data_IF_082989187835
#
_entry.id   IF_082989187835
#
_cell.length_a   1.000
_cell.length_b   1.000
_cell.length_c   1.000
_cell.angle_alpha   90.00
_cell.angle_beta   90.00
_cell.angle_gamma   90.00
#
_symmetry.space_group_name_H-M   'P 1'
#
loop_
_entity.id
_entity.type
_entity.pdbx_description
1 polymer ?
#
# COMPACT_ATOMS: atom_id res chain seq x y z
N UNK A 1 22.43 -23.23 41.77
CA UNK A 1 22.63 -23.48 40.22
C UNK A 1 21.64 -24.00 39.24
N UNK A 2 20.97 -24.70 39.97
CA UNK A 2 19.81 -25.32 39.09
C UNK A 2 18.51 -24.87 38.92
N UNK A 3 18.04 -24.04 39.70
CA UNK A 3 16.73 -23.24 39.14
C UNK A 3 16.71 -21.93 38.46
N UNK A 4 18.09 -21.18 37.95
CA UNK A 4 18.50 -20.37 37.34
C UNK A 4 18.27 -21.01 35.76
N UNK A 5 18.86 -22.16 35.82
CA UNK A 5 19.11 -22.94 35.01
C UNK A 5 17.90 -23.10 34.20
N UNK A 6 16.71 -23.88 34.96
CA UNK A 6 15.57 -23.96 34.63
C UNK A 6 14.66 -23.00 33.78
N UNK A 7 15.04 -21.61 34.04
CA UNK A 7 14.09 -20.38 34.07
C UNK A 7 14.94 -19.51 32.81
N UNK A 8 16.44 -20.19 32.56
CA UNK A 8 16.90 -19.49 31.15
C UNK A 8 16.20 -20.12 29.71
N UNK A 9 15.85 -21.53 30.08
CA UNK A 9 15.52 -22.44 28.51
C UNK A 9 14.05 -21.86 28.78
N UNK A 10 12.59 -21.42 28.82
CA UNK A 10 11.85 -20.60 28.26
C UNK A 10 12.41 -19.26 28.22
N UNK A 11 12.99 -18.49 28.36
CA UNK A 11 13.60 -17.12 28.25
C UNK A 11 14.29 -17.55 26.67
N UNK A 12 15.58 -17.97 26.69
CA UNK A 12 15.87 -18.32 25.41
C UNK A 12 14.92 -18.70 24.32
N UNK A 13 13.89 -19.66 24.82
CA UNK A 13 12.97 -20.26 23.72
C UNK A 13 12.13 -19.01 23.17
N UNK A 14 11.75 -18.26 24.15
CA UNK A 14 10.61 -16.86 23.63
C UNK A 14 11.44 -16.18 22.99
N UNK A 15 13.08 -15.76 23.32
CA UNK A 15 13.67 -15.14 22.65
C UNK A 15 14.15 -15.44 20.95
N UNK A 16 13.64 -17.04 20.74
CA UNK A 16 13.54 -17.78 19.72
C UNK A 16 12.34 -17.25 18.58
N UNK A 17 11.76 -17.55 19.34
CA UNK A 17 10.37 -17.41 18.66
C UNK A 17 9.92 -16.03 18.39
N UNK A 18 10.59 -14.66 18.83
CA UNK A 18 10.30 -13.20 18.95
C UNK A 18 11.39 -12.44 17.81
N UNK A 19 12.90 -13.67 17.49
CA UNK A 19 13.90 -13.42 16.31
C UNK A 19 13.46 -13.96 14.94
N UNK A 20 11.94 -15.02 15.41
CA UNK A 20 11.46 -15.46 14.01
C UNK A 20 10.40 -14.59 13.40
N UNK A 21 9.97 -13.96 13.56
CA UNK A 21 9.10 -12.70 13.78
C UNK A 21 9.45 -12.19 11.82
N UNK A 22 10.17 -12.83 10.90
CA UNK A 22 9.73 -12.84 9.60
C UNK A 22 8.12 -13.46 8.98
N UNK A 23 6.77 -12.63 9.52
CA UNK A 23 5.87 -12.73 9.33
C UNK A 23 5.44 -12.94 7.89
N UNK A 24 5.50 -13.94 7.42
CA UNK A 24 5.06 -14.46 5.65
C UNK A 24 4.02 -13.60 5.02
N UNK A 25 2.94 -13.69 5.83
CA UNK A 25 2.02 -12.99 5.57
C UNK A 25 1.57 -11.86 5.74
N UNK A 26 2.21 -10.95 6.18
CA UNK A 26 2.51 -9.32 7.07
C UNK A 26 3.21 -8.57 6.14
N UNK A 27 3.65 -9.26 4.86
CA UNK A 27 4.97 -8.49 3.63
C UNK A 27 6.34 -8.38 4.86
N UNK A 28 6.70 -8.73 5.25
CA UNK A 28 8.07 -9.51 6.08
C UNK A 28 9.26 -8.68 5.00
N UNK A 29 9.50 -7.48 5.25
CA UNK A 29 10.63 -6.80 4.68
C UNK A 29 10.96 -7.19 3.02
N UNK A 30 10.06 -6.95 2.02
CA UNK A 30 9.86 -6.93 0.56
C UNK A 30 11.63 -6.17 0.36
N UNK A 31 11.91 -6.86 -0.76
CA UNK A 31 13.13 -5.88 -1.23
C UNK A 31 13.07 -4.31 -1.72
N UNK A 32 13.60 -4.01 -0.96
CA UNK A 32 13.25 -2.29 -0.80
C UNK A 32 13.64 -1.91 -2.48
N UNK A 33 13.71 -2.45 -2.83
CA UNK A 33 13.76 -1.79 -4.21
C UNK A 33 12.44 -2.62 -5.13
N UNK A 34 11.14 -3.15 -4.42
CA UNK A 34 9.76 -3.98 -5.20
C UNK A 34 9.09 -2.58 -5.41
N UNK A 35 8.43 -2.58 -6.33
CA UNK A 35 7.40 -1.92 -5.99
C UNK A 35 6.01 -2.33 -5.50
N UNK A 36 5.55 -1.80 -4.78
CA UNK A 36 4.17 -2.18 -3.76
C UNK A 36 2.92 -1.78 -4.20
N UNK A 37 2.19 -2.62 -4.48
CA UNK A 37 1.06 -2.12 -4.87
C UNK A 37 0.06 -2.19 -3.78
N UNK A 38 -0.46 -1.87 -2.91
CA UNK A 38 -1.46 -1.74 -1.96
C UNK A 38 -3.08 -1.82 -2.46
N UNK A 39 -3.47 -2.92 -2.16
CA UNK A 39 -5.48 -3.05 -2.57
C UNK A 39 -6.21 -3.18 -1.11
N UNK A 40 -6.65 -2.92 -1.30
CA UNK A 40 -8.00 -2.85 -0.25
C UNK A 40 -8.81 -4.14 -0.07
N UNK A 41 -9.78 -4.57 0.36
CA UNK A 41 -10.50 -5.93 0.75
C UNK A 41 -11.59 -5.96 -0.60
N UNK A 42 -12.01 -5.06 -1.07
CA UNK A 42 -13.17 -4.94 -2.24
C UNK A 42 -12.54 -5.65 -3.53
N UNK A 43 -13.50 -5.94 -4.17
CA UNK A 43 -13.24 -6.67 -5.33
C UNK A 43 -12.73 -6.10 -6.61
N UNK A 44 -12.94 -4.26 -6.88
CA UNK A 44 -12.75 -3.58 -7.50
C UNK A 44 -11.28 -3.27 -7.39
N UNK A 45 -10.81 -3.03 -6.08
CA UNK A 45 -9.33 -2.18 -5.64
C UNK A 45 -8.20 -3.74 -5.68
N UNK A 46 -8.69 -4.97 -6.06
CA UNK A 46 -8.40 -6.22 -6.29
C UNK A 46 -8.35 -6.50 -7.49
N UNK A 47 -9.17 -6.38 -7.98
CA UNK A 47 -8.70 -6.33 -10.34
C UNK A 47 -7.76 -5.17 -10.60
N UNK A 48 -8.25 -3.77 -9.61
CA UNK A 48 -7.00 -3.17 -10.78
C UNK A 48 -6.05 -3.21 -10.14
N UNK A 49 -5.76 -3.74 -9.22
CA UNK A 49 -4.08 -3.73 -8.13
C UNK A 49 -3.47 -4.93 -9.42
N UNK A 50 -4.06 -6.37 -9.60
CA UNK A 50 -3.72 -6.60 -10.75
C UNK A 50 -3.39 -6.75 -11.65
N UNK A 51 -4.43 -5.46 -12.53
CA UNK A 51 -4.24 -4.56 -13.94
C UNK A 51 -2.88 -3.51 -13.64
N UNK A 52 -2.66 -3.15 -12.49
CA UNK A 52 -1.30 -1.99 -12.39
C UNK A 52 0.02 -3.47 -12.45
N UNK A 53 -0.36 -4.41 -11.95
CA UNK A 53 0.81 -5.31 -12.02
C UNK A 53 1.05 -5.69 -13.18
N UNK A 54 0.00 -6.12 -14.13
CA UNK A 54 0.30 -6.17 -15.18
C UNK A 54 0.90 -5.78 -16.73
N UNK A 55 0.56 -4.25 -16.41
CA UNK A 55 0.79 -3.10 -16.79
C UNK A 55 2.16 -2.99 -16.59
N UNK A 56 2.54 -2.86 -15.81
CA UNK A 56 3.89 -2.37 -15.03
C UNK A 56 5.04 -3.57 -15.30
N UNK A 57 4.38 -4.92 -15.49
CA UNK A 57 5.08 -6.23 -15.85
C UNK A 57 5.44 -6.02 -17.28
N UNK A 58 4.48 -5.48 -17.63
CA UNK A 58 4.25 -5.04 -19.53
C UNK A 58 5.26 -4.26 -20.22
N UNK A 59 5.09 -3.10 -19.32
CA UNK A 59 5.92 -2.10 -19.69
C UNK A 59 7.18 -2.33 -19.41
N UNK A 60 7.85 -3.05 -18.33
CA UNK A 60 8.89 -3.23 -17.96
C UNK A 60 9.78 -4.23 -18.78
N UNK A 61 9.07 -5.04 -19.68
CA UNK A 61 9.82 -5.70 -20.24
C UNK A 61 9.79 -4.99 -21.69
N UNK A 62 9.36 -4.44 -22.44
CA UNK A 62 9.58 -3.46 -23.54
C UNK A 62 10.71 -2.96 -23.02
N UNK A 63 10.54 -1.94 -22.11
CA UNK A 63 11.91 -1.16 -22.02
C UNK A 63 13.23 -2.15 -21.52
N UNK A 64 13.33 -3.71 -21.10
CA UNK A 64 14.12 -4.33 -21.13
C UNK A 64 14.47 -3.99 -19.00
N UNK A 65 13.95 -3.72 -18.16
CA UNK A 65 14.08 -3.67 -17.11
C UNK A 65 13.37 -4.56 -16.30
N UNK A 66 14.01 -5.28 -14.92
CA UNK A 66 13.66 -6.35 -14.38
C UNK A 66 12.19 -5.98 -13.88
N UNK A 67 11.23 -6.93 -14.34
CA UNK A 67 9.76 -7.00 -14.17
C UNK A 67 9.23 -8.04 -12.91
N UNK A 68 10.35 -8.49 -12.45
CA UNK A 68 10.23 -9.03 -11.32
C UNK A 68 9.94 -9.20 -9.91
N UNK A 69 9.84 -7.90 -9.63
CA UNK A 69 10.10 -6.87 -7.94
C UNK A 69 8.88 -6.44 -8.40
N UNK A 70 7.55 -6.95 -8.16
CA UNK A 70 6.14 -6.47 -7.68
C UNK A 70 5.86 -7.34 -6.39
N UNK A 71 5.40 -6.23 -5.48
CA UNK A 71 4.84 -6.99 -4.30
C UNK A 71 3.24 -6.36 -4.26
N UNK A 72 2.51 -7.40 -4.16
CA UNK A 72 0.90 -6.88 -4.01
C UNK A 72 0.48 -6.80 -2.38
N UNK A 73 0.39 -5.59 -1.47
CA UNK A 73 -0.08 -5.61 -0.22
C UNK A 73 -1.75 -5.86 -0.50
N UNK A 74 -2.27 -7.06 -0.47
CA UNK A 74 -3.63 -7.78 -0.03
C UNK A 74 -4.59 -6.88 1.13
N UNK A 75 -6.07 -6.71 0.99
CA UNK A 75 -6.86 -6.51 2.05
C UNK A 75 -6.52 -5.05 3.13
N UNK A 76 -6.06 -4.23 2.50
CA UNK A 76 -6.18 -3.16 3.49
C UNK A 76 -7.68 -2.81 3.80
N UNK A 77 -7.81 -2.13 5.11
CA UNK A 77 -9.39 -2.42 5.45
C UNK A 77 -10.35 -1.21 5.10
N UNK A 78 -9.16 -0.18 4.70
CA UNK A 78 -9.77 1.40 4.32
C UNK A 78 -9.06 2.05 3.48
N UNK A 79 -9.38 2.87 3.00
CA UNK A 79 -8.74 4.05 1.71
C UNK A 79 -7.80 5.31 3.18
N UNK A 80 -8.17 5.06 4.36
CA UNK A 80 -7.35 5.50 4.63
C UNK A 80 -5.90 4.98 5.49
N UNK A 81 -6.23 3.34 5.56
CA UNK A 81 -5.22 2.41 5.91
C UNK A 81 -4.34 2.96 4.56
N UNK A 82 -4.51 2.75 3.50
CA UNK A 82 -3.98 2.31 2.21
C UNK A 82 -3.53 3.99 1.96
N UNK A 83 -4.13 4.95 2.87
CA UNK A 83 -3.42 6.06 2.25
C UNK A 83 -2.22 6.51 3.31
N UNK A 84 -2.35 5.84 4.54
CA UNK A 84 -1.08 5.75 5.60
C UNK A 84 0.12 5.13 5.29
N UNK A 85 -0.74 3.93 4.63
CA UNK A 85 0.64 2.94 3.95
C UNK A 85 1.29 3.54 2.70
N UNK A 86 0.80 4.28 1.36
CA UNK A 86 1.49 5.00 1.08
C UNK A 86 2.70 6.38 1.55
N UNK A 87 1.69 6.77 2.80
CA UNK A 87 2.47 8.07 3.68
C UNK A 87 3.71 7.50 3.98
N UNK A 88 3.59 5.97 4.55
CA UNK A 88 4.67 5.58 5.40
C UNK A 88 5.93 4.84 4.37
N UNK A 89 5.44 4.57 3.75
CA UNK A 89 6.36 3.83 1.76
C UNK A 89 6.57 2.21 2.18
N UNK A 90 5.17 2.04 3.21
CA UNK A 90 4.87 0.78 2.98
C UNK A 90 4.17 0.62 1.77
N UNK A 91 3.41 1.38 0.77
CA UNK A 91 2.97 1.29 -0.21
C UNK A 91 3.86 2.24 -1.09
N UNK A 92 3.52 2.02 -2.38
CA UNK A 92 4.25 2.78 -3.75
C UNK A 92 3.21 2.90 -4.47
N UNK A 93 1.92 2.21 -4.42
CA UNK A 93 0.90 2.55 -5.58
C UNK A 93 -0.36 1.79 -4.80
N UNK A 94 -1.37 2.83 -4.76
CA UNK A 94 -2.81 2.63 -4.58
C UNK A 94 -3.59 2.30 -5.51
N UNK A 95 -4.08 1.02 -5.47
CA UNK A 95 -4.38 0.64 -6.78
C UNK A 95 -6.33 1.15 -7.31
N UNK A 96 -6.79 1.12 -6.39
CA UNK A 96 -7.96 2.21 -6.49
C UNK A 96 -8.46 3.73 -5.78
N UNK A 97 -9.18 4.60 -6.22
CA UNK A 97 -8.90 5.83 -5.42
C UNK A 97 -9.82 6.36 -5.66
N UNK A 98 -10.60 7.00 -4.69
CA UNK A 98 -12.06 7.94 -5.04
C UNK A 98 -11.90 9.62 -4.46
N UNK A 99 -12.29 10.06 -5.28
CA UNK A 99 -11.93 12.00 -4.79
C UNK A 99 -12.80 12.45 -3.68
N UNK A 100 -13.82 11.81 -3.43
CA UNK A 100 -14.49 12.05 -2.75
C UNK A 100 -14.52 11.53 -1.41
N UNK A 101 -13.76 9.96 -0.99
CA UNK A 101 -13.07 9.04 -0.13
C UNK A 101 -12.06 10.03 0.48
N UNK A 102 -10.94 10.66 -0.77
CA UNK A 102 -10.08 11.17 -0.01
C UNK A 102 -10.32 12.71 0.24
N UNK A 103 -11.15 13.61 -0.46
CA UNK A 103 -11.29 14.45 0.48
C UNK A 103 -11.53 14.47 1.79
N UNK A 104 -12.87 13.51 2.19
CA UNK A 104 -13.05 13.94 3.98
C UNK A 104 -12.14 12.66 4.87
N UNK A 105 -11.84 11.93 3.63
CA UNK A 105 -10.74 10.45 4.46
C UNK A 105 -9.44 11.37 4.89
N UNK A 106 -8.65 11.11 3.85
CA UNK A 106 -7.49 11.66 3.86
C UNK A 106 -6.82 12.96 3.87
N UNK A 107 -7.78 13.80 3.53
CA UNK A 107 -7.29 15.30 3.14
C UNK A 107 -7.97 16.13 4.43
N UNK A 108 -9.07 15.01 5.21
CA UNK A 108 -10.06 16.13 5.99
C UNK A 108 -10.60 17.48 5.53
N UNK A 109 -11.26 17.25 4.63
CA UNK A 109 -11.52 18.44 3.60
C UNK A 109 -13.54 18.07 3.30
N UNK A 110 -14.02 19.41 3.66
CA UNK A 110 -15.49 18.99 3.17
C UNK A 110 -15.69 18.57 2.01
N UNK A 111 -17.16 17.88 1.60
CA UNK A 111 -16.95 17.24 0.09
C UNK A 111 -16.79 18.08 -0.82
N UNK A 112 -16.70 17.73 -2.15
CA UNK A 112 -16.74 18.45 -3.32
C UNK A 112 -17.78 17.34 -4.48
N UNK A 113 -19.14 17.99 -4.65
CA UNK A 113 -20.17 17.32 -5.47
C UNK A 113 -19.47 17.53 -6.79
N UNK A 114 -19.00 18.45 -7.32
CA UNK A 114 -18.38 18.98 -8.39
C UNK A 114 -16.79 17.94 -8.90
N UNK A 115 -16.83 17.23 -10.11
CA UNK A 115 -16.18 16.06 -10.04
C UNK A 115 -14.86 17.05 -10.53
N UNK A 116 -14.80 17.43 -11.61
CA UNK A 116 -13.39 17.91 -11.90
C UNK A 116 -12.93 18.60 -10.66
N UNK A 117 -13.66 19.84 -10.23
CA UNK A 117 -13.18 19.90 -8.78
C UNK A 117 -12.50 19.83 -7.87
N UNK A 118 -13.20 18.21 -7.78
CA UNK A 118 -12.68 17.67 -6.42
C UNK A 118 -11.77 16.86 -6.93
N UNK A 119 -11.06 16.01 -8.19
CA UNK A 119 -10.24 16.02 -8.57
C UNK A 119 -8.90 17.23 -8.78
N UNK A 120 -9.54 18.10 -8.99
CA UNK A 120 -8.25 19.20 -9.26
C UNK A 120 -7.82 19.59 -7.60
N UNK A 121 -8.45 19.60 -6.60
CA UNK A 121 -8.06 19.92 -5.48
C UNK A 121 -7.60 18.67 -4.77
N UNK A 122 -7.94 16.99 -5.17
CA UNK A 122 -7.46 15.80 -4.46
C UNK A 122 -6.15 16.10 -5.08
N UNK A 123 -5.88 16.02 -6.69
CA UNK A 123 -4.44 16.26 -7.48
C UNK A 123 -3.53 17.09 -6.58
N UNK A 124 -3.88 18.27 -5.93
CA UNK A 124 -2.82 19.15 -6.02
C UNK A 124 -2.47 18.91 -4.12
N UNK A 125 -3.60 18.69 -3.64
CA UNK A 125 -3.31 18.52 -2.31
C UNK A 125 -2.28 17.22 -2.08
N UNK A 126 -2.44 15.82 -2.97
CA UNK A 126 -1.71 15.18 -3.02
C UNK A 126 -0.34 15.18 -3.74
N UNK A 127 -0.07 15.65 -4.40
CA UNK A 127 1.44 16.24 -5.19
C UNK A 127 1.93 17.48 -3.88
N UNK A 128 0.98 18.37 -3.14
CA UNK A 128 1.80 19.23 -2.49
C UNK A 128 2.31 19.09 -0.95
N UNK A 129 1.10 18.52 0.07
CA UNK A 129 1.31 18.37 1.02
C UNK A 129 1.91 16.35 0.94
N UNK A 130 1.91 15.80 0.26
CA UNK A 130 2.31 14.46 0.83
C UNK A 130 3.36 14.10 -0.55
N UNK A 131 3.85 14.64 -1.64
CA UNK A 131 4.64 14.21 -2.71
C UNK A 131 4.01 13.00 -3.43
N UNK A 132 2.60 12.73 -4.03
CA UNK A 132 2.11 11.50 -4.05
C UNK A 132 1.73 11.99 -5.56
N UNK A 133 1.89 11.62 -6.40
CA UNK A 133 1.81 11.76 -7.81
C UNK A 133 0.02 11.10 -7.66
N UNK A 134 -1.00 11.42 -8.15
CA UNK A 134 -2.28 11.41 -8.78
C UNK A 134 -2.86 11.44 -9.99
N UNK A 135 -2.96 10.29 -10.42
CA UNK A 135 -2.70 9.76 -12.16
C UNK A 135 -4.89 10.35 -12.46
N UNK A 136 -4.56 10.48 -13.88
CA UNK A 136 -6.13 10.49 -14.09
C UNK A 136 -7.13 9.27 -14.23
N UNK A 137 -8.42 9.98 -14.32
CA UNK A 137 -9.31 8.80 -13.93
C UNK A 137 -8.68 7.69 -15.08
N UNK A 138 -9.44 6.08 -14.75
CA UNK A 138 -9.41 5.34 -15.51
C UNK A 138 -10.58 4.89 -16.63
N UNK A 139 -11.53 5.68 -16.71
CA UNK A 139 -12.43 6.14 -17.63
C UNK A 139 -13.77 5.94 -16.52
N UNK A 140 -13.84 5.60 -15.75
CA UNK A 140 -14.96 4.79 -15.00
C UNK A 140 -15.49 6.42 -14.41
N UNK A 141 -16.91 6.37 -13.49
CA UNK A 141 -17.31 7.54 -12.55
C UNK A 141 -16.50 7.14 -11.41
N UNK A 142 -16.12 8.64 -10.74
CA UNK A 142 -15.31 8.54 -9.68
C UNK A 142 -16.57 8.98 -8.27
#
# INVERSE_FOLDING_TARGET
MKKYFKLFIPIVTLTVILSGCSLPFLGGTGDKNSVKIGMQNTSESQIIGHIDRLMIEHEAKKDNVNENNIQMINNLGSSTVTFNAMNTGDANISSARYTGTDLTGALNMDPITDPDKALKVVRKAFDEDYNQKWYGSYGFEN
#
